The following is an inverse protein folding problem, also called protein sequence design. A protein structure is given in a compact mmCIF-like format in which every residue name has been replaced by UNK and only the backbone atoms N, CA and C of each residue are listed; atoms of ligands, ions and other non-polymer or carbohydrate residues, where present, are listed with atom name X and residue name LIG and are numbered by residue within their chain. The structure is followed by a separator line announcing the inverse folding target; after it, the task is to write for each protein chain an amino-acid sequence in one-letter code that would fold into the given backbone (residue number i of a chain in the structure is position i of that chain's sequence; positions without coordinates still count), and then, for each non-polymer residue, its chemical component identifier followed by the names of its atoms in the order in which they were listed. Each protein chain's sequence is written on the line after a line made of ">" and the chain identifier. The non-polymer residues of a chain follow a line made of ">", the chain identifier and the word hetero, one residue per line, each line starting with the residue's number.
data_IF_429902296336
#
_entry.id   IF_429902296336
#
_cell.length_a   1.000
_cell.length_b   1.000
_cell.length_c   1.000
_cell.angle_alpha   90.00
_cell.angle_beta   90.00
_cell.angle_gamma   90.00
#
_symmetry.space_group_name_H-M   'P 1'
#
loop_
_entity.id
_entity.type
_entity.pdbx_description
1 polymer ?
#
# COMPACT_ATOMS: atom_id res chain seq x y z
N UNK A 1 0.37 36.60 28.53
CA UNK A 1 -0.35 37.69 26.81
C UNK A 1 -0.65 36.51 25.46
N UNK A 2 -1.39 36.90 25.27
CA UNK A 2 -1.18 35.46 23.79
C UNK A 2 -0.30 36.25 22.55
N UNK A 3 0.38 36.18 22.22
CA UNK A 3 1.32 36.92 21.02
C UNK A 3 0.55 36.03 19.95
N UNK A 4 0.36 37.11 18.87
CA UNK A 4 -0.60 36.44 17.73
C UNK A 4 0.38 36.06 16.46
N UNK A 5 -0.10 34.98 15.74
CA UNK A 5 0.81 34.61 15.27
C UNK A 5 1.40 35.72 13.99
N UNK A 6 2.59 35.62 13.62
CA UNK A 6 2.78 36.15 12.24
C UNK A 6 1.79 35.91 11.02
N UNK A 7 1.59 36.97 10.18
CA UNK A 7 1.07 37.04 9.04
C UNK A 7 1.56 36.34 8.41
N UNK A 8 0.81 35.40 7.47
CA UNK A 8 2.06 34.54 5.89
C UNK A 8 1.46 34.56 5.41
N UNK A 9 1.74 35.56 4.34
CA UNK A 9 1.68 35.55 2.87
C UNK A 9 1.23 34.10 1.96
N UNK A 10 0.22 33.68 1.66
CA UNK A 10 0.07 32.27 0.86
C UNK A 10 0.71 32.17 -0.18
N UNK A 11 1.25 31.77 -0.56
CA UNK A 11 1.95 31.52 -2.13
C UNK A 11 0.88 31.09 -3.00
N UNK A 12 0.34 31.12 -4.47
CA UNK A 12 0.05 30.05 -5.36
C UNK A 12 0.65 28.42 -5.57
N UNK A 13 -0.44 27.95 -5.22
CA UNK A 13 -0.62 26.47 -4.89
C UNK A 13 -2.09 25.39 -5.55
N UNK A 14 -1.58 24.58 -5.73
CA UNK A 14 -2.78 24.21 -7.17
C UNK A 14 -4.34 24.16 -6.13
N UNK A 15 -4.49 23.66 -5.82
CA UNK A 15 -5.37 23.83 -4.16
C UNK A 15 -5.88 24.74 -3.81
N UNK A 16 -5.43 25.88 -4.37
CA UNK A 16 -6.35 27.39 -3.73
C UNK A 16 -6.88 27.62 -4.59
N UNK A 17 -7.17 27.27 -6.33
CA UNK A 17 -7.86 27.17 -6.93
C UNK A 17 -8.73 26.69 -7.56
N UNK A 18 -9.88 26.90 -7.71
CA UNK A 18 -11.45 25.97 -8.21
C UNK A 18 -9.99 25.03 -9.25
N UNK A 19 -11.00 23.60 -9.37
CA UNK A 19 -10.44 22.96 -10.49
C UNK A 19 -12.14 22.19 -11.14
N UNK A 20 -11.81 22.27 -12.52
CA UNK A 20 -12.81 22.06 -13.33
C UNK A 20 -12.27 20.68 -14.30
N UNK A 21 -11.64 20.04 -13.36
CA UNK A 21 -11.38 18.55 -14.09
C UNK A 21 -12.65 17.31 -13.71
N UNK A 22 -12.55 16.78 -14.68
CA UNK A 22 -13.49 15.75 -14.31
C UNK A 22 -12.79 14.26 -13.66
N UNK A 23 -13.38 13.66 -12.63
CA UNK A 23 -12.99 12.48 -11.71
C UNK A 23 -12.08 11.19 -12.40
N UNK A 24 -10.78 11.51 -12.42
CA UNK A 24 -9.88 10.61 -13.49
C UNK A 24 -9.07 9.04 -11.99
N UNK A 25 -8.61 8.27 -13.11
CA UNK A 25 -8.44 6.95 -12.37
C UNK A 25 -6.76 7.52 -12.00
N UNK A 26 -6.24 8.77 -11.75
CA UNK A 26 -4.98 9.45 -11.39
C UNK A 26 -5.96 9.82 -9.87
N UNK A 27 -6.48 10.19 -9.79
CA UNK A 27 -7.39 11.15 -8.67
C UNK A 27 -7.30 10.46 -7.18
N UNK A 28 -7.04 11.56 -6.19
CA UNK A 28 -6.67 9.95 -4.87
C UNK A 28 -7.79 9.61 -4.59
N UNK A 29 -8.63 8.34 -4.22
CA UNK A 29 -8.96 7.77 -3.22
C UNK A 29 -9.29 7.93 -2.12
N UNK A 30 -11.11 8.75 -1.95
CA UNK A 30 -11.30 9.10 -0.87
C UNK A 30 -11.51 8.25 -0.31
N UNK A 31 -11.23 8.22 1.02
CA UNK A 31 -11.69 7.01 2.24
C UNK A 31 -12.29 7.55 3.44
N UNK A 32 -13.78 7.75 3.30
CA UNK A 32 -14.88 8.08 4.36
C UNK A 32 -15.05 7.01 5.33
N UNK A 33 -15.36 7.11 6.64
CA UNK A 33 -15.96 6.47 7.46
C UNK A 33 -17.93 6.02 7.20
N UNK A 34 -18.54 6.62 6.85
CA UNK A 34 -19.87 6.78 6.31
C UNK A 34 -19.73 5.63 5.00
N UNK A 35 -19.13 5.67 4.57
CA UNK A 35 -19.03 5.15 2.71
C UNK A 35 -18.07 3.16 3.44
N UNK A 36 -17.45 3.06 4.59
CA UNK A 36 -17.30 1.56 4.98
C UNK A 36 -18.13 1.04 6.06
N UNK A 37 -18.84 0.09 5.11
CA UNK A 37 -19.90 -0.74 5.45
C UNK A 37 -19.43 -2.41 6.14
N UNK A 38 -18.02 -2.34 5.51
CA UNK A 38 -17.41 -4.09 5.82
C UNK A 38 -16.65 -3.58 6.63
N UNK A 39 -15.99 -4.57 7.62
CA UNK A 39 -14.74 -4.46 8.67
C UNK A 39 -13.91 -4.04 7.54
N UNK A 40 -13.42 -5.05 6.64
CA UNK A 40 -12.37 -4.82 5.26
C UNK A 40 -12.33 -3.39 4.80
N UNK A 41 -13.68 -2.87 4.60
CA UNK A 41 -13.45 -0.95 4.34
C UNK A 41 -12.69 0.13 5.25
N UNK A 42 -13.21 -0.82 6.86
CA UNK A 42 -12.96 0.07 7.79
C UNK A 42 -11.03 -0.21 8.05
N UNK A 43 -10.56 -1.49 7.57
CA UNK A 43 -9.26 -1.92 7.80
C UNK A 43 -8.56 -0.73 6.64
N UNK A 44 -8.98 -0.99 5.22
CA UNK A 44 -8.68 -0.71 4.43
C UNK A 44 -8.53 1.35 4.82
N UNK A 45 -9.41 1.91 5.37
CA UNK A 45 -9.32 3.33 5.89
C UNK A 45 -8.63 3.56 6.95
N UNK A 46 -8.39 2.14 7.96
CA UNK A 46 -7.19 2.52 9.05
C UNK A 46 -5.61 2.32 8.26
N UNK A 47 -5.68 1.64 7.46
CA UNK A 47 -4.17 1.34 6.49
C UNK A 47 -3.93 2.30 5.86
N UNK A 48 -5.06 3.13 5.54
CA UNK A 48 -4.87 4.97 4.40
C UNK A 48 -4.50 6.01 5.65
N UNK A 49 -5.08 5.46 6.41
CA UNK A 49 -4.80 7.00 7.70
C UNK A 49 -3.20 6.47 8.05
N UNK A 50 -3.22 5.19 8.57
CA UNK A 50 -1.61 4.85 8.44
C UNK A 50 -0.67 5.40 7.55
N UNK A 51 -0.86 5.24 6.52
CA UNK A 51 0.22 5.18 5.08
C UNK A 51 0.26 6.65 4.92
N UNK A 52 -0.73 7.41 4.95
CA UNK A 52 -0.57 8.78 5.24
C UNK A 52 0.44 9.80 6.03
N UNK A 53 -0.48 9.46 7.28
CA UNK A 53 0.36 9.78 8.92
C UNK A 53 1.53 9.38 9.34
N UNK A 54 1.99 8.06 8.94
CA UNK A 54 3.35 7.47 9.21
C UNK A 54 4.47 7.45 7.92
N UNK A 55 3.84 7.35 6.67
CA UNK A 55 3.93 6.54 5.50
C UNK A 55 4.38 5.04 5.56
N UNK A 56 4.66 4.74 4.32
CA UNK A 56 4.70 2.88 4.18
C UNK A 56 5.27 2.15 5.31
N UNK A 57 6.61 2.45 5.26
CA UNK A 57 7.94 2.07 6.04
C UNK A 57 7.62 1.30 7.36
N UNK A 58 6.99 2.62 8.15
CA UNK A 58 6.00 2.79 9.55
C UNK A 58 5.00 1.87 9.99
N UNK A 59 4.15 1.53 8.77
CA UNK A 59 2.94 0.55 9.24
C UNK A 59 3.61 -1.22 9.60
N UNK A 60 4.40 -1.12 11.01
CA UNK A 60 5.37 -2.27 11.54
C UNK A 60 3.76 -2.85 12.66
N UNK A 61 3.70 -3.97 12.89
CA UNK A 61 3.01 -4.48 14.02
C UNK A 61 3.20 -3.89 15.34
N UNK A 62 4.42 -3.43 15.82
CA UNK A 62 5.19 -2.79 16.42
C UNK A 62 4.53 -1.50 16.92
N UNK A 63 4.22 -0.83 15.89
CA UNK A 63 3.97 0.65 15.57
C UNK A 63 2.55 0.73 15.77
N UNK A 64 1.57 0.11 15.44
CA UNK A 64 0.14 0.03 15.30
C UNK A 64 -0.56 0.48 16.89
N UNK A 65 -1.56 1.11 16.87
CA UNK A 65 -2.50 2.00 17.96
C UNK A 65 -3.39 0.64 18.12
N UNK A 66 -3.98 -0.37 18.68
CA UNK A 66 -4.63 -1.51 18.69
C UNK A 66 -6.04 -0.64 19.34
N UNK A 67 -5.85 -0.05 20.49
CA UNK A 67 -6.84 0.73 20.88
C UNK A 67 -8.06 1.80 20.29
N UNK A 68 -6.96 2.63 19.54
CA UNK A 68 -7.48 3.68 18.53
C UNK A 68 -8.15 2.80 17.04
N UNK A 69 -7.78 2.06 16.61
CA UNK A 69 -8.16 1.23 16.01
C UNK A 69 -9.78 0.63 16.38
N UNK A 70 -9.67 0.09 17.90
CA UNK A 70 -10.75 -0.51 18.19
C UNK A 70 -12.25 0.77 18.26
N UNK A 71 -11.33 2.15 18.74
CA UNK A 71 -12.50 2.64 18.89
C UNK A 71 -13.03 3.42 17.58
N UNK A 72 -12.38 3.21 17.10
CA UNK A 72 -12.45 3.70 15.39
C UNK A 72 -13.49 2.76 14.91
N UNK A 73 -13.34 1.37 14.67
CA UNK A 73 -14.62 0.48 14.44
C UNK A 73 -15.55 0.26 15.01
N UNK A 74 -15.68 0.96 16.59
CA UNK A 74 -16.58 0.75 17.28
C UNK A 74 -17.70 2.57 16.89
N UNK A 75 -16.91 2.83 16.14
CA UNK A 75 -17.56 4.31 15.65
C UNK A 75 -17.50 5.61 17.18
N UNK A 76 -17.16 4.85 18.00
CA UNK A 76 -16.89 5.73 19.09
C UNK A 76 -16.04 7.14 18.83
N UNK A 77 -15.12 6.89 18.11
CA UNK A 77 -14.07 8.18 17.74
C UNK A 77 -14.21 8.62 16.24
N UNK A 78 -14.37 9.90 15.60
CA UNK A 78 -14.37 10.42 14.26
C UNK A 78 -12.96 9.68 13.53
N UNK A 79 -12.71 10.15 12.29
CA UNK A 79 -11.33 9.95 11.54
C UNK A 79 -10.26 11.29 11.95
N UNK A 80 -11.25 12.40 12.21
CA UNK A 80 -10.24 13.39 12.58
C UNK A 80 -9.74 12.65 14.09
N UNK A 81 -10.61 12.63 14.82
CA UNK A 81 -9.94 11.78 16.60
C UNK A 81 -8.67 10.75 15.88
N UNK A 82 -9.13 10.11 15.30
CA UNK A 82 -8.49 8.87 15.01
C UNK A 82 -6.86 9.67 14.38
N UNK A 83 -6.79 10.13 13.49
CA UNK A 83 -5.85 10.90 13.24
C UNK A 83 -5.61 12.20 14.36
N UNK A 84 -5.93 12.74 14.77
CA UNK A 84 -5.26 13.26 16.27
C UNK A 84 -4.71 12.28 17.40
N UNK A 85 -5.07 11.10 16.91
CA UNK A 85 -4.32 10.03 18.14
C UNK A 85 -3.02 9.25 17.29
N UNK A 86 -3.31 9.32 16.34
CA UNK A 86 -2.13 8.79 15.30
C UNK A 86 -1.13 10.35 15.55
N UNK A 87 -1.48 11.41 15.58
CA UNK A 87 -0.85 12.76 15.75
C UNK A 87 0.47 12.48 16.93
N UNK A 88 -0.53 12.11 17.77
CA UNK A 88 -0.13 12.39 19.37
C UNK A 88 0.26 10.99 19.73
N UNK A 89 1.28 9.60 19.13
CA UNK A 89 1.08 8.55 19.61
C UNK A 89 2.62 8.80 20.07
N UNK A 90 3.72 8.12 20.61
CA UNK A 90 4.89 8.10 21.00
C UNK A 90 5.40 7.66 19.84
N UNK A 91 5.19 7.12 18.64
CA UNK A 91 5.69 6.02 17.44
C UNK A 91 5.76 7.55 16.41
N UNK A 92 4.77 8.67 16.73
CA UNK A 92 4.88 9.59 15.90
C UNK A 92 6.06 10.55 16.80
N UNK A 93 6.26 10.75 17.78
CA UNK A 93 6.73 11.59 18.79
C UNK A 93 8.61 11.36 18.14
N UNK A 94 8.85 9.80 18.32
CA UNK A 94 9.42 9.36 18.60
C UNK A 94 10.37 9.40 16.74
N UNK A 95 9.89 8.96 15.91
CA UNK A 95 10.35 8.50 14.70
C UNK A 95 10.02 10.29 13.95
N UNK A 96 9.21 11.11 14.06
CA UNK A 96 9.09 11.95 12.90
C UNK A 96 9.67 12.93 13.77
N UNK A 97 9.13 13.20 15.19
CA UNK A 97 9.26 14.75 15.90
C UNK A 97 10.58 15.01 16.74
N UNK A 98 11.16 13.56 17.12
CA UNK A 98 12.67 14.08 17.96
C UNK A 98 13.37 13.76 16.65
N UNK A 99 13.21 13.32 15.47
CA UNK A 99 14.39 13.14 14.30
C UNK A 99 14.21 14.18 13.74
N UNK A 100 13.39 15.48 13.45
CA UNK A 100 13.39 16.66 12.73
C UNK A 100 13.10 18.22 13.21
N UNK A 101 13.91 18.85 13.09
CA UNK A 101 14.02 20.35 13.18
C UNK A 101 12.47 20.71 13.18
N UNK A 102 11.79 21.87 13.88
CA UNK A 102 11.05 22.76 13.94
C UNK A 102 10.22 22.90 12.83
N UNK A 103 11.16 23.46 11.84
CA UNK A 103 10.82 24.13 10.72
C UNK A 103 10.23 22.67 9.56
N UNK A 104 11.38 22.02 9.15
CA UNK A 104 11.35 20.89 8.57
C UNK A 104 9.95 20.12 9.29
N UNK A 105 9.85 19.46 9.89
CA UNK A 105 8.64 19.04 11.02
C UNK A 105 6.92 19.86 10.61
N UNK A 106 6.98 21.09 10.73
CA UNK A 106 5.76 21.79 10.18
C UNK A 106 5.63 21.23 8.72
N UNK A 107 6.78 21.48 7.83
CA UNK A 107 6.19 21.18 6.10
C UNK A 107 5.66 19.49 6.50
N UNK A 108 6.20 18.62 7.04
CA UNK A 108 6.05 17.69 7.29
C UNK A 108 4.61 17.42 7.76
N UNK A 109 4.13 17.78 8.77
CA UNK A 109 3.00 17.67 9.15
C UNK A 109 1.90 18.36 8.30
N UNK A 110 2.45 19.49 7.85
CA UNK A 110 0.90 19.91 7.03
C UNK A 110 1.18 19.38 5.52
N UNK A 111 2.30 18.46 5.07
CA UNK A 111 2.13 17.41 4.28
C UNK A 111 1.29 16.32 4.44
N UNK A 112 1.23 15.60 5.49
CA UNK A 112 0.67 14.64 6.13
C UNK A 112 -0.35 14.64 6.82
N UNK A 113 -0.85 15.93 7.33
CA UNK A 113 -2.11 15.85 8.24
C UNK A 113 -3.49 17.49 7.05
N UNK A 114 -2.59 17.94 6.44
CA UNK A 114 -3.61 19.47 4.97
C UNK A 114 -3.50 18.78 3.99
N UNK A 115 -2.34 17.60 3.53
CA UNK A 115 -2.47 17.36 2.40
C UNK A 115 -1.65 18.34 0.72
N UNK A 116 -1.14 19.55 1.60
CA UNK A 116 -0.54 20.42 0.71
C UNK A 116 1.00 20.03 1.57
N UNK A 117 1.78 21.41 0.83
CA UNK A 117 3.24 21.93 1.28
C UNK A 117 2.63 23.10 1.57
N UNK A 118 3.87 23.56 2.79
CA UNK A 118 3.97 24.84 3.26
C UNK A 118 3.99 26.06 2.06
N UNK A 119 3.65 26.80 2.42
CA UNK A 119 3.45 28.15 1.68
C UNK A 119 4.51 28.73 1.50
N UNK A 120 5.54 28.75 2.32
CA UNK A 120 7.19 28.76 2.57
C UNK A 120 8.15 28.62 4.26
N UNK A 121 9.10 29.29 3.42
CA UNK A 121 9.64 29.53 4.84
C UNK A 121 8.98 30.34 6.66
N UNK A 122 8.57 30.93 5.66
CA UNK A 122 7.72 32.44 6.60
C UNK A 122 6.50 31.76 7.72
N UNK A 123 5.19 30.50 6.49
CA UNK A 123 4.82 29.74 7.28
C UNK A 123 5.69 29.00 8.55
N UNK A 124 6.41 27.92 8.11
CA UNK A 124 7.15 27.57 9.09
C UNK A 124 7.69 28.11 10.04
N UNK A 125 8.57 29.45 9.66
CA UNK A 125 8.57 29.86 11.36
C UNK A 125 7.35 30.49 12.15
N UNK A 126 6.43 31.08 11.82
CA UNK A 126 4.76 31.23 12.18
C UNK A 126 4.83 30.36 12.67
N UNK A 127 4.58 29.35 12.74
CA UNK A 127 3.83 27.71 13.12
C UNK A 127 5.27 27.08 14.34
N UNK A 128 6.27 27.70 13.97
CA UNK A 128 7.25 26.91 14.72
C UNK A 128 7.70 27.40 16.45
N UNK A 129 6.72 28.21 16.45
CA UNK A 129 6.17 29.28 17.54
C UNK A 129 5.48 28.43 18.29
N UNK A 130 4.30 27.80 17.48
CA UNK A 130 3.34 27.22 18.68
C UNK A 130 3.60 25.56 18.54
N UNK A 131 4.42 24.85 18.16
CA UNK A 131 5.57 24.13 18.11
C UNK A 131 6.25 24.56 19.89
N UNK A 132 6.62 26.04 19.73
CA UNK A 132 7.64 25.44 20.87
C UNK A 132 7.14 26.11 22.20
N UNK A 133 5.88 27.04 21.97
CA UNK A 133 5.04 27.12 23.24
C UNK A 133 3.96 26.42 24.13
N UNK A 134 3.19 25.97 22.88
CA UNK A 134 2.48 24.53 23.18
C UNK A 134 2.45 22.50 23.42
N UNK A 135 4.09 22.62 22.62
CA UNK A 135 4.03 21.20 22.46
C UNK A 135 3.86 20.48 20.72
N UNK A 136 4.05 19.34 21.02
CA UNK A 136 3.49 18.60 19.84
C UNK A 136 2.17 18.36 20.03
N UNK A 137 1.47 18.26 20.78
CA UNK A 137 0.03 17.72 20.97
C UNK A 137 -0.54 19.36 20.89
N UNK A 138 -0.42 20.33 21.42
CA UNK A 138 -1.16 21.23 20.89
C UNK A 138 -0.83 21.91 19.60
N UNK A 139 0.05 21.52 19.16
CA UNK A 139 0.71 21.70 17.54
C UNK A 139 -0.65 20.72 16.61
N UNK A 140 -0.70 19.57 16.85
CA UNK A 140 -1.79 18.92 16.34
C UNK A 140 -2.95 19.21 16.22
N UNK A 141 -3.36 19.56 17.53
CA UNK A 141 -4.29 20.23 17.74
C UNK A 141 -4.96 21.40 16.80
N UNK A 142 -3.87 22.52 16.70
CA UNK A 142 -4.05 23.35 15.91
C UNK A 142 -4.21 23.73 14.78
N UNK A 143 -3.41 22.12 14.00
CA UNK A 143 -3.85 22.02 12.62
C UNK A 143 -5.09 21.54 12.14
N UNK A 144 -5.18 20.15 13.58
CA UNK A 144 -6.89 19.34 13.21
C UNK A 144 -8.02 20.58 13.33
N UNK A 145 -7.88 21.42 14.18
CA UNK A 145 -8.70 22.31 14.57
C UNK A 145 -9.07 23.69 13.39
N UNK A 146 -8.07 23.58 12.63
CA UNK A 146 -8.39 24.85 11.26
C UNK A 146 -9.38 24.82 10.21
N UNK A 147 -9.85 25.39 10.23
CA UNK A 147 -11.03 25.97 9.11
C UNK A 147 -10.83 25.01 7.68
N UNK A 148 -9.08 25.39 7.43
CA UNK A 148 -8.82 24.59 6.54
C UNK A 148 -8.78 23.04 6.24
N UNK A 149 -8.88 22.34 7.55
CA UNK A 149 -8.82 21.21 7.41
C UNK A 149 -10.30 20.59 7.77
N UNK A 150 -11.06 21.50 8.50
CA UNK A 150 -12.83 21.35 8.27
C UNK A 150 -13.21 21.37 7.16
N UNK A 151 -12.96 22.37 6.40
CA UNK A 151 -13.54 22.67 5.30
C UNK A 151 -13.04 21.55 3.96
N UNK A 152 -11.60 20.94 3.99
CA UNK A 152 -11.26 20.11 2.92
C UNK A 152 -11.76 18.28 3.15
N UNK A 153 -11.44 17.97 4.79
CA UNK A 153 -12.11 16.70 5.26
C UNK A 153 -13.29 16.91 5.87
N UNK A 154 -13.75 17.74 6.85
CA UNK A 154 -14.36 17.23 7.82
C UNK A 154 -14.01 16.04 8.85
N UNK A 155 -15.08 15.81 9.07
CA UNK A 155 -14.23 14.50 10.44
C UNK A 155 -14.75 13.21 9.88
N UNK A 156 -14.71 12.86 9.18
CA UNK A 156 -15.13 11.48 8.61
C UNK A 156 -13.99 10.89 7.35
N UNK A 157 -13.42 12.04 6.61
CA UNK A 157 -12.40 11.72 5.94
C UNK A 157 -10.93 11.81 5.89
N UNK A 158 -10.32 10.55 5.61
CA UNK A 158 -8.90 10.50 5.73
C UNK A 158 -8.28 11.24 5.16
N UNK A 159 -7.33 12.63 5.22
CA UNK A 159 -6.24 13.03 4.69
C UNK A 159 -5.77 12.71 3.65
N UNK A 160 -5.68 13.19 2.66
CA UNK A 160 -4.83 13.17 1.00
C UNK A 160 -3.91 14.15 0.49
N UNK A 161 -3.30 13.48 -0.48
CA UNK A 161 -2.77 14.38 -1.36
C UNK A 161 -3.58 15.68 -2.06
N UNK A 162 -3.66 16.52 -1.72
CA UNK A 162 -4.87 17.66 -2.82
C UNK A 162 -3.89 17.95 -3.68
N UNK A 163 -4.24 17.48 -4.82
CA UNK A 163 -4.61 18.21 -6.25
C UNK A 163 -3.15 17.91 -7.06
N UNK A 164 -3.00 16.42 -6.80
CA UNK A 164 -0.91 16.13 -6.54
C UNK A 164 -0.87 16.16 -8.44
N UNK A 165 -1.83 16.24 -9.51
CA UNK A 165 -1.66 16.07 -10.79
C UNK A 165 -0.14 15.28 -11.22
N UNK A 166 0.58 15.72 -11.58
CA UNK A 166 1.98 15.25 -11.95
C UNK A 166 3.21 15.76 -11.25
N UNK A 167 2.88 15.94 -9.87
CA UNK A 167 3.27 16.59 -8.64
C UNK A 167 4.02 14.85 -7.73
N UNK A 168 5.00 14.83 -7.45
CA UNK A 168 5.94 14.09 -6.66
C UNK A 168 4.80 13.62 -5.62
N UNK A 169 4.95 12.05 -4.96
CA UNK A 169 3.87 12.10 -3.92
C UNK A 169 5.03 12.45 -2.36
N UNK A 170 3.82 13.01 -1.52
CA UNK A 170 5.21 13.78 -0.52
C UNK A 170 6.01 12.47 0.06
N UNK A 171 5.24 11.49 0.18
CA UNK A 171 6.21 10.42 1.10
C UNK A 171 7.54 10.23 0.71
N UNK A 172 7.97 10.47 -0.66
CA UNK A 172 9.19 10.43 -1.63
C UNK A 172 10.11 11.96 -1.37
N UNK A 173 9.46 13.01 -1.51
CA UNK A 173 9.79 14.55 -1.64
C UNK A 173 10.54 14.67 0.08
N UNK A 174 9.56 14.27 1.22
CA UNK A 174 10.15 14.13 2.54
C UNK A 174 9.81 12.68 3.12
N UNK A 175 11.41 12.44 3.20
CA UNK A 175 11.43 11.51 4.49
C UNK A 175 11.59 11.59 5.36
N UNK A 176 11.78 10.36 6.37
CA UNK A 176 11.39 10.24 7.48
C UNK A 176 12.34 11.84 8.45
N UNK A 177 13.51 11.58 8.19
CA UNK A 177 14.30 12.75 8.71
C UNK A 177 15.11 13.24 7.25
N UNK A 178 15.77 14.55 7.10
CA UNK A 178 16.67 15.10 6.29
C UNK A 178 18.12 15.21 6.41
N UNK A 179 18.97 15.68 5.53
CA UNK A 179 20.25 16.08 5.62
C UNK A 179 21.08 16.30 7.45
N UNK A 180 20.19 17.12 7.94
CA UNK A 180 20.56 17.87 9.05
C UNK A 180 20.71 16.41 10.31
N UNK A 181 19.68 15.28 10.22
CA UNK A 181 19.48 14.48 11.42
C UNK A 181 20.35 13.35 10.98
N UNK A 182 20.13 13.52 9.40
CA UNK A 182 21.28 12.08 9.08
C UNK A 182 22.59 12.18 9.50
N UNK A 183 23.20 13.65 9.46
CA UNK A 183 24.35 14.11 9.58
C UNK A 183 24.90 14.20 11.28
N UNK A 184 23.94 14.62 12.03
CA UNK A 184 23.97 14.05 13.38
C UNK A 184 23.89 12.77 13.47
N UNK A 185 23.15 11.78 13.60
CA UNK A 185 23.31 10.53 13.52
C UNK A 185 24.66 9.75 12.98
N UNK A 186 25.22 10.05 11.55
CA UNK A 186 26.33 9.88 10.80
C UNK A 186 27.74 10.00 12.07
N UNK A 187 27.61 11.52 12.80
CA UNK A 187 28.55 12.08 13.66
C UNK A 187 28.64 11.03 14.78
N UNK A 188 27.24 10.90 15.35
CA UNK A 188 27.26 9.86 16.62
C UNK A 188 27.87 8.67 16.25
N UNK A 189 27.45 8.06 15.41
CA UNK A 189 27.76 6.30 15.40
C UNK A 189 29.09 6.34 14.38
N UNK A 190 29.44 6.89 13.71
CA UNK A 190 30.69 7.22 13.02
C UNK A 190 32.30 7.68 13.82
N UNK A 191 31.64 8.43 15.15
CA UNK A 191 32.45 8.66 15.94
C UNK A 191 33.53 7.51 16.80
N UNK A 192 32.94 6.49 16.26
CA UNK A 192 33.48 4.66 16.93
C UNK A 192 33.73 4.20 15.48
N UNK A 193 33.23 4.51 14.37
CA UNK A 193 33.31 2.97 13.18
C UNK A 193 34.30 3.56 12.46
N UNK A 194 35.70 3.49 12.08
CA UNK A 194 36.88 3.80 10.23
C UNK A 194 35.89 2.73 9.73
N UNK A 195 35.23 3.20 8.09
CA UNK A 195 34.86 2.73 7.06
C UNK A 195 35.93 1.35 6.48
N UNK A 196 35.70 0.46 6.66
CA UNK A 196 35.85 -0.26 5.36
C UNK A 196 34.89 -0.17 4.91
N UNK A 197 35.27 0.77 3.54
CA UNK A 197 34.46 0.63 2.32
C UNK A 197 34.54 -1.00 1.66
N UNK A 198 33.21 -1.68 2.06
CA UNK A 198 33.79 -2.78 1.35
C UNK A 198 34.16 -2.46 -0.16
N UNK A 199 35.26 -2.84 -0.56
CA UNK A 199 35.76 -2.58 -1.98
C UNK A 199 35.44 -4.15 -2.48
N UNK A 200 34.44 -4.29 -3.34
CA UNK A 200 33.98 -5.30 -3.38
C UNK A 200 34.50 -5.03 -4.78
N UNK A 201 36.20 -6.62 -4.47
CA UNK A 201 36.62 -6.63 -5.64
C UNK A 201 35.74 -7.78 -7.03
N UNK A 202 34.84 -7.55 -6.62
CA UNK A 202 34.15 -8.11 -8.16
C UNK A 202 34.37 -7.24 -9.69
N UNK A 203 34.76 -8.00 -10.42
CA UNK A 203 35.43 -7.60 -11.42
C UNK A 203 34.44 -6.33 -12.18
N UNK A 204 34.48 -5.08 -12.45
CA UNK A 204 33.52 -4.20 -12.85
C UNK A 204 31.59 -4.62 -12.55
N UNK A 205 31.55 -3.35 -13.65
CA UNK A 205 30.22 -3.37 -14.21
C UNK A 205 30.36 -4.42 -15.28
N UNK A 206 29.93 -6.03 -15.50
CA UNK A 206 30.01 -6.72 -16.65
C UNK A 206 29.43 -5.95 -18.13
N UNK A 207 29.92 -5.04 -18.79
CA UNK A 207 30.14 -4.43 -19.79
C UNK A 207 28.92 -4.76 -20.49
N UNK A 208 27.31 -4.42 -20.64
CA UNK A 208 26.47 -5.03 -21.25
C UNK A 208 26.58 -5.10 -22.36
N UNK A 209 27.51 -4.52 -23.11
CA UNK A 209 27.58 -4.51 -24.93
C UNK A 209 28.76 -5.62 -25.37
N UNK A 210 29.61 -6.33 -24.29
CA UNK A 210 30.09 -7.52 -23.95
C UNK A 210 29.12 -8.89 -24.02
N UNK A 211 28.39 -8.04 -23.23
CA UNK A 211 27.54 -9.66 -22.96
C UNK A 211 26.17 -10.01 -24.51
N UNK A 212 26.38 -8.43 -25.14
CA UNK A 212 25.09 -8.45 -26.06
C UNK A 212 25.85 -9.09 -27.30
N UNK A 213 27.60 -8.95 -27.46
CA UNK A 213 28.21 -9.32 -28.47
C UNK A 213 28.58 -10.58 -28.72
N UNK A 214 28.73 -11.34 -27.19
CA UNK A 214 28.90 -12.69 -27.00
C UNK A 214 27.74 -13.71 -27.01
N UNK A 215 26.82 -13.24 -27.47
CA UNK A 215 24.68 -13.49 -27.02
C UNK A 215 24.74 -13.24 -28.53
N UNK A 216 24.46 -14.09 -29.54
CA UNK A 216 23.59 -13.71 -30.70
C UNK A 216 21.97 -13.26 -30.35
N UNK A 217 21.59 -12.21 -30.79
CA UNK A 217 20.58 -11.55 -30.79
C UNK A 217 19.23 -12.47 -29.93
N UNK A 218 19.39 -13.11 -31.38
CA UNK A 218 18.05 -14.20 -30.86
C UNK A 218 18.61 -15.63 -30.48
N UNK A 219 19.95 -15.83 -29.84
CA UNK A 219 19.96 -17.24 -29.49
C UNK A 219 18.83 -17.75 -28.38
N UNK A 220 18.78 -16.84 -27.35
CA UNK A 220 18.33 -16.95 -26.32
C UNK A 220 16.06 -17.38 -26.70
N UNK A 221 16.06 -16.19 -27.94
CA UNK A 221 14.24 -16.83 -28.15
C UNK A 221 14.67 -18.36 -29.01
N UNK A 222 15.60 -19.03 -29.73
CA UNK A 222 15.97 -19.87 -30.39
C UNK A 222 15.85 -20.98 -29.36
N UNK A 223 16.38 -20.80 -28.28
CA UNK A 223 16.96 -22.26 -27.49
C UNK A 223 15.46 -22.00 -26.50
N UNK A 224 14.73 -20.90 -26.58
CA UNK A 224 13.41 -21.01 -25.76
C UNK A 224 12.41 -22.06 -26.99
N UNK A 225 12.44 -21.76 -28.32
CA UNK A 225 11.82 -22.36 -29.12
C UNK A 225 12.11 -23.96 -29.50
N UNK A 226 13.41 -24.30 -29.04
CA UNK A 226 13.91 -25.54 -29.03
C UNK A 226 13.00 -26.49 -28.05
N UNK A 227 12.21 -26.86 -28.63
CA UNK A 227 11.54 -27.58 -27.85
C UNK A 227 12.68 -29.07 -27.31
N UNK A 228 13.24 -28.67 -26.11
CA UNK A 228 13.91 -29.77 -25.47
C UNK A 228 13.72 -31.75 -25.37
N UNK A 229 13.90 -31.86 -26.00
CA UNK A 229 12.69 -33.77 -26.48
C UNK A 229 12.82 -33.72 -24.59
N UNK A 230 11.53 -33.78 -24.12
CA UNK A 230 11.59 -34.22 -22.33
C UNK A 230 11.86 -35.59 -22.43
N UNK A 231 13.18 -35.65 -21.71
CA UNK A 231 13.69 -36.70 -21.53
C UNK A 231 12.32 -37.27 -20.44
N UNK A 232 11.50 -37.88 -21.08
CA UNK A 232 10.74 -38.98 -20.20
C UNK A 232 11.30 -39.30 -18.84
N UNK A 233 11.44 -38.03 -17.89
CA UNK A 233 11.64 -38.56 -16.27
C UNK A 233 9.92 -39.11 -16.09
N UNK A 234 9.85 -40.29 -17.11
CA UNK A 234 8.79 -41.10 -16.39
C UNK A 234 9.99 -41.75 -15.45
N UNK A 235 9.77 -41.76 -14.13
CA UNK A 235 10.75 -42.35 -13.09
C UNK A 235 9.68 -43.99 -14.11
N UNK A 236 10.91 -44.85 -13.99
CA UNK A 236 10.86 -46.28 -13.83
C UNK A 236 10.44 -46.27 -12.95
N UNK A 237 9.00 -46.45 -12.21
CA UNK A 237 8.77 -47.05 -11.38
C UNK A 237 8.69 -48.65 -11.83
N UNK A 238 9.97 -48.70 -11.17
CA UNK A 238 9.51 -50.57 -11.54
C UNK A 238 8.81 -51.23 -11.52
N UNK A 239 8.37 -51.76 -12.92
CA UNK A 239 7.16 -52.51 -13.02
C UNK A 239 8.25 -53.67 -12.32
N UNK A 240 7.64 -54.35 -11.35
CA UNK A 240 7.59 -56.11 -10.38
C UNK A 240 7.28 -56.52 -11.96
N UNK A 241 8.06 -56.97 -12.71
CA UNK A 241 8.17 -58.60 -13.88
C UNK A 241 7.49 -59.65 -12.70
N UNK A 242 6.41 -59.16 -12.18
CA UNK A 242 5.95 -60.61 -12.05
C UNK A 242 5.56 -61.40 -12.92
N UNK A 243 6.98 -62.43 -13.04
CA UNK A 243 6.84 -63.63 -13.51
C UNK A 243 5.65 -64.39 -13.88
N UNK A 244 5.29 -64.86 -14.93
CA UNK A 244 3.78 -65.50 -14.99
C UNK A 244 3.24 -66.07 -13.63
N UNK A 245 2.64 -65.43 -13.00
CA UNK A 245 1.49 -66.38 -11.74
C UNK A 245 0.45 -66.22 -12.78
N UNK A 246 -0.03 -67.57 -13.38
CA UNK A 246 -1.46 -68.06 -13.62
C UNK A 246 -2.30 -68.05 -12.62
N UNK A 247 -2.49 -66.61 -12.45
CA UNK A 247 -4.45 -66.67 -11.55
C UNK A 247 -5.09 -67.28 -11.96
N UNK A 248 -5.52 -68.75 -11.11
CA UNK A 248 -6.20 -69.76 -11.53
C UNK A 248 -7.71 -68.60 -11.05
N UNK A 249 -9.03 -68.71 -12.18
CA UNK A 249 -9.90 -68.73 -12.09
C UNK A 249 -11.34 -68.50 -11.01
N UNK A 250 -11.12 -67.46 -10.47
CA UNK A 250 -11.95 -67.34 -9.23
C UNK A 250 -13.27 -67.15 -9.66
N UNK A 251 -13.85 -66.92 -10.67
CA UNK A 251 -15.31 -66.53 -10.91
C UNK A 251 -16.17 -67.56 -11.06
N UNK A 252 -16.88 -67.71 -9.25
CA UNK A 252 -17.97 -68.32 -8.76
C UNK A 252 -19.01 -67.85 -9.81
N UNK A 253 -19.58 -68.61 -10.47
CA UNK A 253 -21.31 -68.37 -11.26
C UNK A 253 -22.31 -68.14 -10.48
N UNK A 254 -22.70 -67.28 -10.39
CA UNK A 254 -23.85 -66.53 -9.59
C UNK A 254 -25.26 -66.79 -10.27
N UNK A 255 -26.21 -68.10 -9.95
CA UNK A 255 -27.04 -68.10 -10.57
C UNK A 255 -28.28 -67.22 -10.51
N UNK A 256 -28.28 -66.30 -9.98
CA UNK A 256 -29.30 -65.23 -9.65
C UNK A 256 -29.12 -64.12 -10.62
N UNK A 257 -30.81 -64.45 -10.65
CA UNK A 257 -31.43 -63.69 -12.23
C UNK A 257 -30.90 -62.07 -11.78
N UNK A 258 -30.35 -61.68 -12.35
CA UNK A 258 -29.79 -60.25 -12.71
C UNK A 258 -30.93 -59.26 -13.09
N UNK A 259 -31.66 -58.35 -12.05
CA UNK A 259 -32.31 -57.38 -11.80
C UNK A 259 -32.04 -56.46 -13.17
N UNK A 260 -33.17 -56.82 -14.23
CA UNK A 260 -33.50 -55.80 -15.27
C UNK A 260 -34.14 -54.55 -14.77
N UNK A 261 -33.31 -53.46 -14.59
CA UNK A 261 -33.05 -52.25 -14.53
C UNK A 261 -33.12 -51.57 -15.92
N UNK A 262 -35.02 -51.30 -15.96
CA UNK A 262 -35.05 -50.31 -17.31
C UNK A 262 -34.72 -48.67 -17.13
N UNK A 263 -33.94 -48.30 -18.07
CA UNK A 263 -33.88 -46.98 -17.82
C UNK A 263 -34.81 -45.78 -17.67
N UNK A 264 -35.38 -45.48 -16.96
CA UNK A 264 -36.46 -44.21 -16.65
C UNK A 264 -35.98 -42.91 -17.27
N UNK A 265 -36.83 -42.71 -17.72
CA UNK A 265 -36.63 -40.75 -18.58
C UNK A 265 -36.68 -40.27 -17.89
N UNK A 266 -36.11 -39.20 -16.82
CA UNK A 266 -36.36 -38.52 -15.34
C UNK A 266 -36.11 -37.13 -16.37
N UNK A 267 -37.11 -36.27 -16.19
CA UNK A 267 -37.46 -34.73 -16.26
C UNK A 267 -36.42 -34.07 -15.44
N UNK A 268 -35.58 -33.49 -15.70
CA UNK A 268 -34.81 -32.70 -15.09
C UNK A 268 -35.80 -31.15 -15.23
N UNK A 269 -35.96 -30.70 -13.40
CA UNK A 269 -36.63 -29.53 -13.58
C UNK A 269 -36.38 -28.51 -14.04
N UNK A 270 -35.19 -27.63 -14.50
CA UNK A 270 -35.05 -26.74 -15.59
C UNK A 270 -34.23 -26.55 -16.67
N UNK A 271 -34.70 -26.35 -17.59
CA UNK A 271 -34.34 -26.27 -18.55
C UNK A 271 -34.63 -25.00 -19.73
N UNK A 272 -33.50 -23.78 -18.99
CA UNK A 272 -33.53 -22.47 -19.52
C UNK A 272 -33.39 -22.26 -21.36
N UNK A 273 -33.64 -23.23 -22.39
CA UNK A 273 -33.35 -23.12 -23.45
C UNK A 273 -34.98 -23.12 -24.21
N UNK A 274 -35.65 -22.26 -24.74
CA UNK A 274 -36.80 -22.15 -25.76
C UNK A 274 -36.52 -23.17 -26.59
N UNK A 275 -36.89 -23.72 -26.97
CA UNK A 275 -37.10 -24.81 -28.18
C UNK A 275 -36.95 -24.15 -29.50
N UNK A 276 -37.66 -22.92 -29.92
CA UNK A 276 -37.56 -22.24 -31.03
C UNK A 276 -37.21 -20.75 -31.17
N UNK A 277 -35.67 -20.56 -31.66
CA UNK A 277 -35.52 -19.08 -31.79
C UNK A 277 -35.77 -19.04 -33.10
N UNK A 278 -36.73 -17.66 -32.86
CA UNK A 278 -37.04 -17.39 -33.95
C UNK A 278 -36.13 -16.40 -35.17
N UNK A 279 -35.79 -16.48 -36.24
CA UNK A 279 -34.97 -16.05 -36.56
C UNK A 279 -35.78 -14.90 -37.21
N UNK A 280 -35.40 -13.65 -36.86
CA UNK A 280 -35.74 -12.41 -38.06
C UNK A 280 -35.79 -13.14 -39.26
N UNK A 281 -36.52 -12.69 -40.26
CA UNK A 281 -36.31 -12.59 -41.63
C UNK A 281 -36.63 -11.05 -41.98
N UNK A 282 -36.46 -10.63 -42.31
CA UNK A 282 -35.79 -9.16 -43.34
C UNK A 282 -37.22 -8.02 -42.88
#
# INVERSE_FOLDING_TARGET
>A
MSIPLLKVNPKTQNQRVPGYDVPDEDDPKMYRLRDCISDADVDALIWAAYRQIFSEHLILESYRQPFLESQLRNRAITVREFIRGLGKSDTFRELIWDTNSNYRLIDLAMKRFLGRASYGKDEQIALSIVVATKGLHGFIDSILDSEEYTVAYGEDIVPYQRRRLEGRPFNLVNPRYGDYWRTKLLERELATRSYYQVRTYQAGELDKRVIRQAIPAMFLNMARQTLVPQVDSQRDVARATSSSIKIPDMTRSSDLPKPTVKPTKVALPYRYLPSDPKVGSK
#
